data_IF_880090447975
#
_entry.id   IF_880090447975
#
_cell.length_a   1.000
_cell.length_b   1.000
_cell.length_c   1.000
_cell.angle_alpha   90.00
_cell.angle_beta   90.00
_cell.angle_gamma   90.00
#
_symmetry.space_group_name_H-M   'P 1'
#
loop_
_entity.id
_entity.type
_entity.pdbx_description
1 polymer ?
#
# COMPACT_ATOMS: atom_id res chain seq x y z
N UNK A 1 15.39 19.95 14.87
CA UNK A 1 14.25 21.58 14.75
C UNK A 1 13.25 21.08 14.96
N UNK A 2 12.09 21.93 15.79
CA UNK A 2 10.41 21.93 15.95
C UNK A 2 10.14 22.41 13.96
N UNK A 3 8.90 21.93 13.49
CA UNK A 3 9.02 22.29 12.03
C UNK A 3 8.00 23.68 12.15
N UNK A 4 8.62 24.46 11.70
CA UNK A 4 8.32 26.01 11.09
C UNK A 4 6.61 25.88 11.12
N UNK A 5 5.53 26.70 11.30
CA UNK A 5 4.36 26.78 10.74
C UNK A 5 4.08 26.48 9.27
N UNK A 6 5.07 26.74 8.55
CA UNK A 6 5.07 27.36 7.08
C UNK A 6 5.27 25.89 6.72
N UNK A 7 6.32 25.08 7.45
CA UNK A 7 6.75 23.76 6.74
C UNK A 7 5.59 22.54 6.89
N UNK A 8 4.52 22.68 8.19
CA UNK A 8 3.70 22.11 8.57
C UNK A 8 2.66 22.56 6.76
N UNK A 9 2.79 23.39 7.19
CA UNK A 9 1.56 23.50 5.60
C UNK A 9 2.07 23.27 4.42
N UNK A 10 2.87 23.49 3.97
CA UNK A 10 3.74 22.71 2.97
C UNK A 10 3.64 21.57 2.75
N UNK A 11 4.19 20.52 3.83
CA UNK A 11 3.84 19.50 4.07
C UNK A 11 2.43 18.61 4.30
N UNK A 12 1.53 19.48 4.47
CA UNK A 12 -0.24 19.28 4.16
C UNK A 12 -0.33 19.65 2.93
N UNK A 13 -0.14 20.59 2.02
CA UNK A 13 -0.28 20.51 0.80
C UNK A 13 0.39 19.63 -0.04
N UNK A 14 1.67 19.54 -0.44
CA UNK A 14 2.01 18.01 -0.48
C UNK A 14 1.59 16.75 -0.58
N UNK A 15 0.94 16.42 0.70
CA UNK A 15 -0.29 15.66 0.58
C UNK A 15 -1.29 15.65 0.03
N UNK A 16 -1.66 17.06 -0.37
CA UNK A 16 -3.17 17.13 -0.73
C UNK A 16 -3.08 16.52 -2.19
N UNK A 17 -1.89 17.16 -2.74
CA UNK A 17 -1.97 17.02 -4.11
C UNK A 17 -1.21 16.18 -4.52
N UNK A 18 -1.12 14.79 -3.33
CA UNK A 18 -0.57 13.43 -3.87
C UNK A 18 0.97 13.90 -4.57
N UNK A 19 1.70 14.64 -4.37
CA UNK A 19 3.03 15.25 -4.56
C UNK A 19 3.92 13.85 -3.55
N UNK A 20 5.19 13.41 -4.15
CA UNK A 20 5.36 12.30 -3.66
C UNK A 20 7.01 13.12 -3.00
N UNK A 21 7.79 13.25 -2.08
CA UNK A 21 8.78 14.36 -1.52
C UNK A 21 9.98 14.06 -2.90
N UNK A 22 10.29 12.99 -3.49
CA UNK A 22 11.32 13.01 -4.08
C UNK A 22 10.74 13.70 -5.92
N UNK A 23 9.32 13.51 -5.93
CA UNK A 23 9.10 14.53 -6.82
C UNK A 23 9.14 16.22 -6.85
N UNK A 24 9.05 16.91 -5.82
CA UNK A 24 9.30 18.23 -5.14
C UNK A 24 10.08 19.00 -6.12
N UNK A 25 11.60 18.57 -7.20
CA UNK A 25 12.54 18.92 -7.84
C UNK A 25 11.57 19.33 -9.26
N UNK A 26 10.97 18.88 -9.84
CA UNK A 26 10.34 19.20 -10.87
C UNK A 26 9.57 20.65 -10.42
N UNK A 27 8.87 20.68 -9.29
CA UNK A 27 8.03 21.81 -9.23
C UNK A 27 9.03 23.03 -9.11
N UNK A 28 10.14 22.77 -8.93
CA UNK A 28 11.44 24.24 -9.02
C UNK A 28 11.58 24.81 -10.60
N UNK A 29 11.78 23.30 -11.80
CA UNK A 29 11.82 23.76 -12.89
C UNK A 29 10.57 24.32 -13.79
N UNK A 30 9.89 23.62 -13.13
CA UNK A 30 8.03 24.19 -14.41
C UNK A 30 8.34 25.92 -14.60
N UNK A 31 7.96 26.49 -15.97
CA UNK A 31 7.02 27.59 -16.28
C UNK A 31 5.59 27.63 -15.61
N UNK A 32 5.29 26.19 -15.25
CA UNK A 32 3.37 26.17 -14.69
C UNK A 32 3.80 26.55 -13.29
N UNK A 33 2.78 27.26 -12.70
CA UNK A 33 2.98 27.71 -11.32
C UNK A 33 1.58 26.98 -10.71
N UNK A 34 2.58 26.10 -10.06
CA UNK A 34 1.64 24.84 -9.11
C UNK A 34 1.69 25.48 -8.04
N UNK A 35 0.28 25.43 -7.47
CA UNK A 35 0.20 25.89 -6.34
C UNK A 35 1.09 26.05 -4.67
N UNK A 36 2.61 25.07 -5.39
CA UNK A 36 3.36 24.46 -4.58
C UNK A 36 4.62 25.24 -4.54
N UNK A 37 4.82 25.66 -5.71
CA UNK A 37 5.87 26.19 -6.03
C UNK A 37 6.90 27.32 -5.65
N UNK A 38 5.86 28.02 -5.25
CA UNK A 38 6.55 29.36 -4.28
C UNK A 38 6.98 29.17 -2.68
N UNK A 39 5.83 28.21 -2.14
CA UNK A 39 6.31 28.32 -1.46
C UNK A 39 7.47 26.84 -0.75
N UNK A 40 8.00 26.12 -2.09
CA UNK A 40 8.92 25.51 -2.44
C UNK A 40 9.83 26.05 -2.57
N UNK A 41 10.42 26.51 -3.04
CA UNK A 41 11.28 28.32 -3.24
C UNK A 41 11.69 28.75 -1.94
N UNK A 42 11.06 29.18 -1.23
CA UNK A 42 10.98 29.78 0.13
C UNK A 42 11.75 28.94 0.82
N UNK A 43 11.23 27.97 0.90
CA UNK A 43 11.90 26.61 2.12
C UNK A 43 13.50 26.24 1.57
N UNK A 44 13.16 26.24 -0.10
CA UNK A 44 14.78 25.79 -0.12
C UNK A 44 15.56 26.76 -0.05
N UNK A 45 15.21 28.31 -0.30
CA UNK A 45 15.88 29.34 0.27
C UNK A 45 16.23 29.37 1.71
N UNK A 46 15.54 29.30 2.64
CA UNK A 46 15.56 28.98 3.90
C UNK A 46 16.69 27.83 4.06
N UNK A 47 16.56 26.77 3.82
CA UNK A 47 17.56 25.89 3.76
C UNK A 47 18.88 26.23 3.32
N UNK A 48 19.39 26.84 2.15
CA UNK A 48 20.27 26.91 1.81
C UNK A 48 20.83 28.53 2.68
N UNK A 49 20.18 29.20 3.06
CA UNK A 49 20.70 30.09 4.12
C UNK A 49 21.64 29.30 5.40
N UNK A 50 20.54 28.50 5.94
CA UNK A 50 20.87 27.66 7.06
C UNK A 50 22.19 26.97 6.77
N UNK A 51 22.27 26.16 5.74
CA UNK A 51 23.37 25.63 5.60
C UNK A 51 24.77 26.44 4.85
N UNK A 52 24.74 27.37 4.83
CA UNK A 52 25.58 28.23 4.56
C UNK A 52 26.04 28.52 5.80
N UNK A 53 25.13 28.93 7.20
CA UNK A 53 25.85 29.15 8.45
C UNK A 53 26.29 28.41 8.98
N UNK A 54 25.75 26.83 8.34
CA UNK A 54 26.37 25.42 9.32
C UNK A 54 27.82 25.23 9.21
N UNK A 55 28.32 24.45 9.88
CA UNK A 55 29.92 24.21 10.11
C UNK A 55 29.93 22.62 9.02
N UNK A 56 31.05 22.70 8.36
CA UNK A 56 31.52 21.30 7.64
C UNK A 56 30.76 19.94 7.89
N UNK A 57 31.12 20.09 9.29
CA UNK A 57 30.49 19.07 10.54
C UNK A 57 29.35 18.55 10.72
N UNK A 58 28.44 20.07 10.80
CA UNK A 58 26.98 19.81 10.95
C UNK A 58 26.21 19.28 9.37
N UNK A 59 26.99 19.72 7.93
CA UNK A 59 26.45 19.60 6.97
C UNK A 59 27.06 17.82 6.57
N UNK A 60 27.81 17.77 6.93
CA UNK A 60 28.51 15.92 7.16
C UNK A 60 27.05 15.09 8.10
N UNK A 61 27.12 15.64 9.29
CA UNK A 61 25.55 15.23 10.49
C UNK A 61 24.05 15.26 9.40
N UNK A 62 24.29 16.53 8.30
CA UNK A 62 22.77 16.49 8.44
C UNK A 62 23.09 15.51 6.96
N UNK A 63 23.76 15.32 6.22
CA UNK A 63 24.21 14.20 4.97
C UNK A 63 23.45 12.55 5.41
N UNK A 64 24.27 12.42 7.00
CA UNK A 64 24.49 10.99 7.24
C UNK A 64 22.77 10.71 7.96
N UNK A 65 22.10 12.00 8.50
CA UNK A 65 20.94 12.16 8.94
C UNK A 65 19.83 11.21 7.60
N UNK A 66 19.53 11.95 6.26
CA UNK A 66 19.33 11.53 5.18
C UNK A 66 18.46 10.68 4.74
N UNK A 67 17.38 10.00 4.57
CA UNK A 67 16.99 8.37 3.84
C UNK A 67 18.23 8.19 2.41
N UNK A 68 18.69 6.62 2.42
CA UNK A 68 19.33 6.46 1.59
C UNK A 68 18.70 7.16 -0.14
N UNK A 69 17.44 7.50 0.12
CA UNK A 69 17.26 7.44 -1.55
C UNK A 69 17.64 9.32 -1.63
N UNK A 70 17.81 9.71 -0.54
CA UNK A 70 18.03 10.89 -0.79
C UNK A 70 19.17 11.68 -0.81
N UNK A 71 20.12 10.49 -0.73
CA UNK A 71 21.52 10.59 -0.49
C UNK A 71 22.31 10.28 -1.78
N UNK A 72 21.52 9.67 -2.97
CA UNK A 72 22.08 9.73 -4.65
C UNK A 72 21.87 10.39 -5.15
N UNK A 73 21.38 11.97 -4.36
CA UNK A 73 21.20 13.15 -4.98
C UNK A 73 21.96 14.12 -4.90
N UNK A 74 22.72 14.10 -3.69
CA UNK A 74 23.33 15.00 -3.22
C UNK A 74 24.74 14.39 -3.00
N UNK A 75 25.61 15.52 -2.77
CA UNK A 75 27.22 15.33 -2.65
C UNK A 75 27.15 14.77 -0.87
N UNK A 76 28.11 14.40 -0.85
CA UNK A 76 27.93 13.95 0.44
C UNK A 76 29.63 15.17 1.07
N UNK A 77 29.78 15.96 0.00
CA UNK A 77 31.12 17.36 0.10
C UNK A 77 30.59 18.45 -0.63
N UNK A 78 30.27 19.59 0.18
CA UNK A 78 29.77 20.54 -0.57
C UNK A 78 30.90 21.53 -1.23
N UNK A 79 31.08 21.70 -2.23
CA UNK A 79 32.52 22.25 -3.18
C UNK A 79 31.93 23.67 -3.72
N UNK A 80 30.68 24.05 -4.40
CA UNK A 80 30.27 24.86 -4.58
C UNK A 80 28.60 25.11 -4.54
N UNK A 81 28.38 26.35 -4.82
CA UNK A 81 26.93 26.77 -5.00
C UNK A 81 25.89 26.20 -4.90
N UNK A 82 26.34 25.41 -6.25
CA UNK A 82 25.21 24.44 -6.84
C UNK A 82 24.99 23.39 -6.15
N UNK A 83 25.88 22.74 -5.82
CA UNK A 83 25.85 21.77 -4.49
C UNK A 83 25.20 22.23 -3.50
N UNK A 84 25.48 22.89 -2.45
CA UNK A 84 24.77 24.08 -1.92
C UNK A 84 23.32 23.53 -2.05
N UNK A 85 23.17 24.48 -3.48
CA UNK A 85 21.61 24.74 -3.64
C UNK A 85 20.70 23.45 -3.76
N UNK A 86 21.48 22.62 -4.37
CA UNK A 86 20.98 20.93 -4.48
C UNK A 86 20.86 20.25 -3.25
N UNK A 87 21.56 20.54 -2.37
CA UNK A 87 21.22 19.94 -0.88
C UNK A 87 20.18 20.87 -0.25
N UNK A 88 20.39 22.20 -0.53
CA UNK A 88 19.07 22.30 0.63
C UNK A 88 18.06 21.82 -0.05
N UNK A 89 17.46 21.41 -1.37
CA UNK A 89 16.50 21.19 -2.11
C UNK A 89 15.76 19.55 -1.50
N UNK A 90 17.13 18.98 -1.58
CA UNK A 90 16.73 17.12 -1.30
C UNK A 90 16.80 17.56 0.57
N UNK A 91 17.25 18.35 1.28
CA UNK A 91 17.11 18.42 2.62
C UNK A 91 15.53 18.65 2.88
N UNK A 92 15.02 19.82 2.30
CA UNK A 92 13.90 19.89 2.05
C UNK A 92 12.75 18.72 1.79
N UNK A 93 13.20 18.14 0.47
CA UNK A 93 12.66 17.09 0.63
C UNK A 93 12.53 15.41 1.35
N UNK A 94 13.75 15.13 1.78
CA UNK A 94 13.77 14.32 3.46
C UNK A 94 12.87 14.96 4.50
N UNK A 95 12.84 15.97 4.94
CA UNK A 95 11.98 16.76 5.81
C UNK A 95 10.51 16.15 5.51
N UNK A 96 10.40 16.55 4.79
CA UNK A 96 8.66 16.31 3.85
C UNK A 96 8.78 15.19 4.50
N UNK A 97 9.55 14.03 3.16
CA UNK A 97 9.21 12.66 3.88
C UNK A 97 8.99 12.11 5.23
N UNK A 98 10.01 12.80 5.97
CA UNK A 98 9.81 12.24 7.37
C UNK A 98 7.90 12.40 7.93
N UNK A 99 7.16 13.42 7.55
CA UNK A 99 6.18 13.92 7.75
C UNK A 99 4.99 13.02 6.72
N UNK A 100 5.54 12.94 5.31
CA UNK A 100 3.99 12.64 5.13
C UNK A 100 3.04 10.82 5.40
N UNK A 101 3.88 10.31 5.80
CA UNK A 101 3.33 9.50 5.81
C UNK A 101 2.82 8.80 6.87
N UNK A 102 3.04 10.14 8.18
CA UNK A 102 2.38 9.55 9.58
C UNK A 102 1.16 8.65 9.81
N UNK A 103 1.84 7.48 9.99
CA UNK A 103 0.75 6.25 10.23
C UNK A 103 -0.04 6.83 11.81
N UNK A 104 0.18 7.57 12.70
CA UNK A 104 -0.62 7.72 13.91
C UNK A 104 -1.50 8.66 13.47
N UNK A 105 -1.72 9.22 12.59
CA UNK A 105 -3.12 10.31 12.02
C UNK A 105 -3.26 9.15 11.28
N UNK A 106 -3.38 7.98 10.36
CA UNK A 106 -3.93 7.31 9.43
C UNK A 106 -4.68 6.50 10.80
N UNK A 107 -3.74 5.72 11.60
CA UNK A 107 -4.43 5.02 12.72
C UNK A 107 -5.96 5.96 13.33
N UNK A 108 -5.53 6.91 13.86
CA UNK A 108 -6.17 8.08 14.37
C UNK A 108 -6.80 8.92 13.98
N UNK A 109 -7.63 8.77 12.98
CA UNK A 109 -8.31 9.54 11.82
C UNK A 109 -9.15 10.52 13.02
N UNK A 110 -9.18 11.82 13.19
CA UNK A 110 -9.64 12.88 14.17
C UNK A 110 -11.08 13.29 13.04
N UNK A 111 -12.37 13.23 12.96
CA UNK A 111 -13.08 13.26 11.92
C UNK A 111 -13.28 15.01 12.10
N UNK A 112 -13.06 15.84 13.73
CA UNK A 112 -13.16 16.82 13.73
C UNK A 112 -12.33 17.90 12.59
N UNK A 113 -10.83 17.15 12.31
CA UNK A 113 -9.62 17.88 11.55
C UNK A 113 -10.27 17.15 10.50
N UNK A 114 -11.00 16.87 9.93
CA UNK A 114 -10.77 16.02 8.68
C UNK A 114 -10.91 17.41 7.48
N UNK A 115 -9.91 17.31 6.52
CA UNK A 115 -9.63 18.40 5.52
C UNK A 115 -11.09 18.24 4.44
N UNK A 116 -11.41 16.67 4.10
CA UNK A 116 -12.28 16.06 3.61
C UNK A 116 -14.39 17.10 4.10
N UNK A 117 -14.12 16.40 5.45
CA UNK A 117 -15.35 17.40 5.89
C UNK A 117 -15.48 18.38 6.19
N UNK A 118 -14.37 19.12 6.19
CA UNK A 118 -14.42 20.71 6.22
C UNK A 118 -14.65 21.11 4.73
N UNK A 119 -13.87 20.64 3.79
CA UNK A 119 -14.57 20.84 2.63
C UNK A 119 -15.94 20.56 2.34
N UNK A 120 -16.40 19.35 2.21
CA UNK A 120 -18.07 19.05 2.19
C UNK A 120 -18.53 18.12 3.30
N UNK A 121 -18.94 19.20 4.33
CA UNK A 121 -19.46 18.85 5.34
C UNK A 121 -20.59 17.61 5.44
N UNK A 122 -21.50 17.80 4.01
CA UNK A 122 -22.53 16.78 3.95
C UNK A 122 -21.95 15.03 3.89
N UNK A 123 -20.90 15.34 3.70
CA UNK A 123 -20.19 13.77 3.58
C UNK A 123 -20.48 12.92 4.65
N UNK A 124 -20.06 13.80 5.80
CA UNK A 124 -20.29 13.18 7.29
C UNK A 124 -21.80 11.77 7.47
N UNK A 125 -22.40 12.71 6.60
CA UNK A 125 -23.80 11.24 6.74
C UNK A 125 -23.68 10.18 5.88
N UNK A 126 -22.66 10.17 5.37
CA UNK A 126 -22.36 9.23 4.36
C UNK A 126 -21.45 7.66 4.75
N UNK A 127 -20.73 8.55 6.05
CA UNK A 127 -20.28 7.33 6.34
C UNK A 127 -20.99 6.72 7.54
N UNK A 128 -20.29 5.16 7.38
CA UNK A 128 -20.64 4.47 8.63
C UNK A 128 -20.22 4.34 9.72
N UNK A 129 -20.42 3.47 10.94
CA UNK A 129 -19.86 3.71 12.07
C UNK A 129 -18.42 3.06 12.76
N UNK A 130 -17.97 2.29 11.42
CA UNK A 130 -16.79 2.30 11.05
C UNK A 130 -15.82 3.04 10.44
N UNK A 131 -16.51 4.08 10.10
CA UNK A 131 -15.59 5.26 9.27
C UNK A 131 -15.58 4.76 7.50
N UNK A 132 -16.34 4.07 6.90
CA UNK A 132 -16.36 3.64 5.80
C UNK A 132 -17.31 4.67 4.79
N UNK A 133 -16.85 4.82 3.86
CA UNK A 133 -18.09 5.88 3.12
C UNK A 133 -18.94 4.86 2.11
N UNK A 134 -20.14 5.17 1.59
CA UNK A 134 -20.92 4.80 1.41
C UNK A 134 -20.47 5.11 -0.16
N UNK A 135 -20.34 3.72 -0.97
CA UNK A 135 -20.25 4.15 -2.38
C UNK A 135 -21.13 3.80 -2.80
N UNK A 136 -22.39 5.37 -2.81
CA UNK A 136 -23.38 5.22 -4.13
C UNK A 136 -23.41 6.16 -5.73
N UNK A 137 -23.89 6.31 -5.94
CA UNK A 137 -24.23 6.90 -7.35
C UNK A 137 -23.23 8.36 -7.90
N UNK A 138 -22.83 9.03 -6.43
CA UNK A 138 -22.84 10.40 -6.37
C UNK A 138 -21.16 10.40 -6.80
N UNK A 139 -20.53 9.41 -6.58
CA UNK A 139 -19.38 9.15 -5.93
C UNK A 139 -18.19 7.83 -8.12
N UNK A 140 -17.76 8.62 -8.72
CA UNK A 140 -16.74 8.01 -9.64
C UNK A 140 -15.56 7.13 -8.75
N UNK A 141 -15.51 5.98 -9.15
CA UNK A 141 -14.52 5.10 -8.28
C UNK A 141 -13.33 5.35 -9.85
N UNK A 142 -11.85 5.96 -9.00
CA UNK A 142 -10.82 6.08 -10.26
C UNK A 142 -10.05 4.61 -9.30
N UNK A 143 -8.39 4.12 -9.91
CA UNK A 143 -7.67 3.52 -9.17
C UNK A 143 -7.33 4.28 -8.56
N UNK A 144 -6.85 5.42 -8.52
CA UNK A 144 -5.78 6.33 -7.78
C UNK A 144 -6.97 7.33 -6.59
N UNK A 145 -8.14 7.32 -6.73
CA UNK A 145 -9.25 7.93 -5.84
C UNK A 145 -10.38 7.71 -6.19
N UNK A 146 -11.26 8.56 -5.81
CA UNK A 146 -12.40 8.65 -5.71
C UNK A 146 -12.89 9.74 -6.45
N UNK A 147 -13.46 10.20 -7.53
CA UNK A 147 -14.24 11.51 -7.58
C UNK A 147 -15.57 11.91 -6.49
N UNK A 148 -15.29 12.89 -6.38
CA UNK A 148 -16.57 13.55 -5.81
C UNK A 148 -16.43 15.06 -5.90
N UNK A 149 -17.95 15.43 -6.88
CA UNK A 149 -17.89 17.13 -6.94
C UNK A 149 -16.67 17.54 -8.38
N UNK A 150 -15.58 18.40 -7.56
CA UNK A 150 -14.50 19.01 -8.38
C UNK A 150 -13.22 18.32 -7.56
N UNK A 151 -13.58 17.49 -7.03
CA UNK A 151 -11.92 17.01 -6.27
C UNK A 151 -11.85 15.48 -6.00
N UNK A 152 -10.29 14.91 -5.87
CA UNK A 152 -10.38 13.21 -5.67
C UNK A 152 -10.29 13.07 -4.49
N UNK A 153 -11.19 12.43 -3.93
CA UNK A 153 -11.36 11.65 -2.20
C UNK A 153 -9.61 10.94 -2.32
N UNK A 154 -8.85 10.66 -1.35
CA UNK A 154 -7.65 9.67 -1.55
C UNK A 154 -8.67 8.64 -0.72
N UNK A 155 -7.87 7.19 -1.36
CA UNK A 155 -7.99 6.23 -0.27
C UNK A 155 -7.32 6.35 0.76
N UNK A 156 -7.98 5.61 2.11
CA UNK A 156 -6.90 5.19 3.45
C UNK A 156 -5.73 4.85 2.95
N UNK A 157 -4.80 5.43 3.58
CA UNK A 157 -3.29 5.38 3.41
C UNK A 157 -2.75 3.80 3.98
N UNK A 158 -3.89 3.47 4.64
CA UNK A 158 -3.82 1.64 5.04
C UNK A 158 -4.12 0.40 3.70
N UNK A 159 -4.43 1.52 2.52
CA UNK A 159 -5.12 0.39 1.04
C UNK A 159 -3.69 0.77 0.31
N UNK A 160 -2.69 1.64 0.67
CA UNK A 160 -1.58 1.76 -0.53
C UNK A 160 -0.07 0.71 0.12
N UNK A 161 -0.27 -0.23 -1.73
CA UNK A 161 1.01 -0.74 -0.93
C UNK A 161 1.99 -0.71 -0.52
N UNK A 162 2.52 -1.04 0.70
CA UNK A 162 3.42 -0.81 1.91
C UNK A 162 3.18 0.15 2.50
N UNK A 163 1.78 0.82 3.01
CA UNK A 163 1.20 1.98 3.31
C UNK A 163 1.76 2.98 2.95
N UNK A 164 2.68 3.33 2.12
CA UNK A 164 3.64 4.70 1.78
C UNK A 164 3.58 4.43 0.54
N UNK A 165 3.26 3.83 -0.45
CA UNK A 165 3.42 3.92 -2.25
C UNK A 165 2.04 4.14 -2.72
N UNK A 166 1.99 3.98 -3.71
CA UNK A 166 0.52 4.16 -4.49
C UNK A 166 -0.47 3.06 -3.87
N UNK A 167 -1.75 3.68 -4.22
CA UNK A 167 -3.01 2.49 -3.68
C UNK A 167 -2.74 0.85 -4.36
N UNK A 168 -3.24 0.34 -4.43
CA UNK A 168 -3.50 -1.31 -4.27
C UNK A 168 -4.01 -1.28 -5.76
N UNK A 169 -3.44 -0.87 -6.86
CA UNK A 169 -4.26 -0.53 -7.47
C UNK A 169 -5.48 -2.19 -8.04
N UNK A 170 -4.79 -3.34 -8.22
CA UNK A 170 -5.65 -4.37 -8.68
C UNK A 170 -6.53 -4.40 -7.43
N UNK A 171 -6.47 -4.61 -6.64
CA UNK A 171 -7.66 -4.71 -5.44
C UNK A 171 -8.70 -3.39 -6.21
N UNK A 172 -8.48 -2.13 -6.00
CA UNK A 172 -9.33 -0.94 -5.79
C UNK A 172 -9.73 -1.94 -7.42
N UNK A 173 -9.59 -1.64 -8.75
CA UNK A 173 -9.67 -2.05 -9.77
C UNK A 173 -10.92 -2.59 -9.56
N UNK A 174 -10.32 -4.34 -9.23
CA UNK A 174 -11.49 -5.27 -9.12
C UNK A 174 -12.66 -4.62 -8.49
N UNK A 175 -12.69 -4.04 -7.01
CA UNK A 175 -13.69 -3.55 -6.37
C UNK A 175 -14.30 -2.23 -6.73
N UNK A 176 -13.97 -1.74 -7.98
CA UNK A 176 -14.80 -0.56 -8.75
C UNK A 176 -15.53 -1.03 -9.79
N UNK A 177 -14.68 -2.04 -10.57
CA UNK A 177 -15.52 -2.73 -11.35
C UNK A 177 -16.70 -3.56 -11.06
N UNK A 178 -16.76 -4.55 -9.97
CA UNK A 178 -17.20 -5.33 -9.32
C UNK A 178 -18.53 -4.45 -8.82
N UNK A 179 -18.54 -3.50 -8.41
CA UNK A 179 -19.47 -2.16 -7.38
C UNK A 179 -19.98 -1.81 -8.87
N UNK A 180 -19.86 -1.53 -10.05
CA UNK A 180 -20.05 -1.30 -11.42
C UNK A 180 -21.36 -2.11 -11.54
N UNK A 181 -21.08 -3.49 -11.87
CA UNK A 181 -21.61 -5.01 -12.63
C UNK A 181 -22.70 -4.73 -11.23
N UNK A 182 -22.91 -4.59 -9.94
CA UNK A 182 -23.46 -5.24 -8.75
C UNK A 182 -24.21 -4.08 -8.01
N UNK A 183 -23.93 -2.82 -8.64
CA UNK A 183 -24.68 -1.47 -7.43
C UNK A 183 -26.20 -2.19 -7.77
N UNK A 184 -27.00 -2.70 -7.86
CA UNK A 184 -28.45 -2.99 -7.64
C UNK A 184 -28.59 -4.26 -6.73
N UNK A 185 -27.64 -5.08 -6.41
CA UNK A 185 -27.55 -6.54 -5.26
C UNK A 185 -26.45 -6.08 -4.22
N UNK A 186 -25.75 -5.34 -4.42
CA UNK A 186 -24.19 -5.55 -3.69
C UNK A 186 -24.65 -4.07 -2.64
N UNK A 187 -24.05 -3.31 -1.95
CA UNK A 187 -23.44 -2.51 -1.39
C UNK A 187 -21.81 -2.17 -0.90
N UNK A 188 -21.29 -1.11 -1.33
CA UNK A 188 -20.32 -1.27 -1.07
C UNK A 188 -19.60 0.21 -0.31
N UNK A 189 -18.67 -0.15 0.78
CA UNK A 189 -17.96 0.85 1.70
C UNK A 189 -16.79 0.95 1.18
N UNK A 190 -16.16 1.57 1.58
CA UNK A 190 -14.58 2.24 1.94
C UNK A 190 -13.67 2.97 2.33
N UNK A 191 -12.71 3.00 2.85
CA UNK A 191 -11.93 4.16 3.27
C UNK A 191 -11.16 4.97 2.89
N UNK A 192 -11.45 6.25 3.27
CA UNK A 192 -10.60 7.40 2.87
C UNK A 192 -10.09 7.87 3.71
N UNK A 193 -8.75 9.00 2.85
CA UNK A 193 -7.47 9.50 3.93
C UNK A 193 -8.30 10.99 4.31
N UNK A 194 -8.88 11.02 5.50
CA UNK A 194 -9.36 12.09 5.74
C UNK A 194 -8.98 13.33 5.67
N UNK A 195 -7.28 13.37 5.47
CA UNK A 195 -6.25 14.37 5.87
C UNK A 195 -6.02 14.64 4.20
N UNK A 196 -6.44 14.15 3.62
CA UNK A 196 -5.86 14.31 1.78
C UNK A 196 -6.97 14.13 1.07
N UNK A 197 -7.25 15.81 0.17
CA UNK A 197 -8.42 15.54 -0.83
C UNK A 197 -7.74 16.75 -1.82
N UNK A 198 -7.95 16.41 -3.13
CA UNK A 198 -7.30 16.69 -4.25
C UNK A 198 -7.92 17.66 -4.98
N UNK A 199 -7.96 18.72 -6.21
CA UNK A 199 -9.03 19.47 -6.91
C UNK A 199 -8.51 18.78 -7.94
N UNK A 200 -9.57 18.27 -8.88
CA UNK A 200 -9.95 17.56 -9.71
C UNK A 200 -8.95 17.72 -11.29
N UNK A 201 -8.93 18.86 -11.03
CA UNK A 201 -7.63 19.45 -12.11
C UNK A 201 -6.18 18.76 -11.90
N UNK A 202 -6.09 18.28 -10.66
CA UNK A 202 -4.45 17.72 -10.70
C UNK A 202 -4.25 16.35 -10.60
N UNK A 203 -5.56 15.63 -11.26
CA UNK A 203 -5.33 13.90 -11.24
C UNK A 203 -5.24 13.35 -12.34
N UNK A 204 -3.64 13.23 -12.13
CA UNK A 204 -3.53 12.44 -13.35
C UNK A 204 -3.37 10.47 -12.68
N UNK A 205 -3.91 9.77 -13.74
CA UNK A 205 -3.95 8.26 -13.80
C UNK A 205 -2.30 8.10 -13.84
N UNK A 206 -1.99 7.04 -13.28
CA UNK A 206 -0.82 6.56 -13.09
C UNK A 206 -1.03 4.95 -13.49
N UNK A 207 -0.73 4.42 -14.49
CA UNK A 207 -0.62 3.31 -15.02
C UNK A 207 1.13 2.53 -14.49
N UNK A 208 0.88 1.78 -13.37
CA UNK A 208 2.38 1.13 -13.31
C UNK A 208 1.86 -0.18 -14.54
N UNK A 209 3.29 -0.47 -15.25
CA UNK A 209 3.71 -1.28 -16.05
C UNK A 209 4.59 -2.89 -15.96
N UNK A 210 4.54 -3.39 -15.33
CA UNK A 210 5.90 -4.31 -15.43
C UNK A 210 5.81 -4.67 -16.68
N UNK A 211 7.65 -4.52 -17.04
CA UNK A 211 8.15 -4.71 -18.52
C UNK A 211 8.55 -6.25 -18.45
N UNK A 212 7.96 -7.71 -19.53
CA UNK A 212 8.61 -8.79 -20.10
C UNK A 212 9.28 -9.00 -20.74
N UNK A 213 10.43 -9.50 -20.69
CA UNK A 213 11.81 -9.82 -21.48
C UNK A 213 11.51 -11.15 -22.60
N UNK A 214 11.28 -11.78 -23.64
CA UNK A 214 11.60 -12.66 -24.23
C UNK A 214 10.75 -13.01 -25.69
N UNK A 215 10.50 -13.69 -26.51
CA UNK A 215 9.24 -14.42 -26.83
C UNK A 215 8.06 -14.23 -26.43
N UNK A 216 6.86 -13.64 -26.97
CA UNK A 216 5.64 -13.49 -26.41
C UNK A 216 5.52 -15.29 -26.77
N UNK A 217 4.20 -15.90 -25.69
CA UNK A 217 3.24 -17.28 -25.30
C UNK A 217 2.56 -17.21 -27.23
N UNK A 218 2.98 -17.93 -28.13
CA UNK A 218 1.73 -18.15 -29.44
C UNK A 218 1.42 -19.54 -29.29
N UNK A 219 0.61 -19.72 -29.52
CA UNK A 219 -0.33 -21.16 -29.13
C UNK A 219 -0.18 -21.62 -30.30
N UNK A 220 -0.35 -20.99 -31.63
CA UNK A 220 -0.34 -21.62 -32.93
C UNK A 220 1.48 -22.04 -33.13
N UNK A 221 2.38 -21.69 -32.49
CA UNK A 221 3.69 -21.91 -32.47
C UNK A 221 4.16 -23.10 -32.21
N UNK A 222 3.84 -23.58 -31.31
CA UNK A 222 3.91 -25.35 -30.38
C UNK A 222 4.71 -26.56 -31.09
N UNK A 223 4.13 -25.96 -32.74
CA UNK A 223 4.58 -27.29 -33.58
C UNK A 223 5.88 -26.96 -34.32
N UNK A 224 5.94 -25.42 -34.40
CA UNK A 224 6.97 -24.59 -35.17
C UNK A 224 8.50 -25.18 -34.44
N UNK A 225 9.43 -26.28 -35.51
CA UNK A 225 10.82 -26.66 -34.67
C UNK A 225 11.80 -25.06 -34.79
N UNK A 226 11.61 -24.04 -35.59
CA UNK A 226 12.00 -22.50 -35.77
C UNK A 226 11.79 -21.46 -34.15
N UNK A 227 10.67 -22.20 -33.48
CA UNK A 227 9.97 -21.13 -32.58
C UNK A 227 10.39 -21.84 -31.33
N UNK A 228 12.03 -21.37 -31.24
CA UNK A 228 12.65 -21.55 -30.37
C UNK A 228 13.32 -20.26 -29.35
N UNK A 229 13.60 -20.08 -28.29
CA UNK A 229 14.56 -19.22 -27.80
C UNK A 229 13.77 -18.92 -25.93
N UNK A 230 14.98 -18.05 -25.40
CA UNK A 230 14.34 -17.94 -24.07
C UNK A 230 13.78 -16.89 -23.68
N UNK A 231 12.55 -17.42 -23.08
CA UNK A 231 11.81 -16.28 -22.54
C UNK A 231 11.61 -16.29 -20.97
N UNK A 232 12.49 -15.02 -20.55
CA UNK A 232 12.41 -15.48 -18.86
C UNK A 232 11.66 -14.52 -18.51
N UNK A 233 10.76 -15.47 -17.49
CA UNK A 233 9.59 -15.14 -16.85
C UNK A 233 10.50 -14.96 -15.50
N UNK A 234 10.54 -14.02 -14.62
CA UNK A 234 10.84 -13.97 -13.29
C UNK A 234 10.18 -12.83 -12.42
N UNK A 235 9.73 -13.30 -11.49
CA UNK A 235 10.72 -12.92 -10.07
C UNK A 235 10.65 -14.83 -9.49
N UNK A 236 11.87 -14.92 -9.42
CA UNK A 236 13.10 -16.25 -9.29
C UNK A 236 13.09 -15.36 -7.76
N UNK A 237 13.09 -16.27 -6.63
CA UNK A 237 13.46 -16.16 -5.48
C UNK A 237 14.78 -16.01 -4.98
N UNK A 238 15.62 -16.96 -5.79
CA UNK A 238 15.82 -18.49 -4.83
C UNK A 238 15.36 -18.67 -3.29
N UNK A 239 15.30 -17.46 -2.32
CA UNK A 239 13.58 -17.28 -2.22
C UNK A 239 13.16 -15.63 -2.06
N UNK A 240 13.41 -14.44 -2.63
CA UNK A 240 12.81 -13.03 -2.67
C UNK A 240 11.70 -12.62 -2.26
N UNK A 241 10.39 -13.18 -1.97
CA UNK A 241 8.90 -13.03 -1.35
C UNK A 241 10.03 -12.71 0.36
N UNK A 242 10.45 -13.79 0.39
CA UNK A 242 11.33 -13.65 2.30
C UNK A 242 12.45 -12.61 2.54
N UNK A 243 12.85 -11.86 1.74
CA UNK A 243 14.01 -10.23 1.56
C UNK A 243 12.83 -9.42 1.29
N UNK A 244 10.88 -9.98 0.71
CA UNK A 244 10.47 -8.43 0.52
C UNK A 244 9.00 -8.42 0.80
N UNK A 245 8.59 -9.96 2.04
CA UNK A 245 7.30 -9.78 2.65
C UNK A 245 7.92 -10.11 3.88
N UNK A 246 7.64 -9.15 4.94
CA UNK A 246 8.31 -9.50 6.22
C UNK A 246 6.92 -10.03 6.69
N UNK A 247 6.05 -10.94 6.24
CA UNK A 247 5.40 -11.92 7.55
C UNK A 247 5.74 -13.46 7.81
N UNK A 248 5.56 -13.18 8.86
CA UNK A 248 5.92 -14.68 10.13
C UNK A 248 4.98 -15.81 9.67
N UNK A 249 3.20 -15.71 9.48
CA UNK A 249 2.34 -16.61 9.12
C UNK A 249 0.97 -15.68 8.18
N UNK A 250 0.34 -16.91 7.67
CA UNK A 250 -0.68 -16.32 7.71
C UNK A 250 -2.03 -17.39 8.43
N UNK A 251 -2.63 -16.93 9.11
CA UNK A 251 -3.69 -17.57 10.00
C UNK A 251 -5.42 -17.69 9.27
N UNK A 252 -6.07 -18.58 9.03
CA UNK A 252 -7.08 -18.64 8.03
C UNK A 252 -7.83 -19.29 8.99
N UNK A 253 -9.24 -19.19 9.96
CA UNK A 253 -10.46 -19.71 10.64
C UNK A 253 -11.33 -19.60 9.79
N UNK A 254 -12.09 -20.88 9.87
CA UNK A 254 -13.10 -21.04 9.36
C UNK A 254 -14.30 -21.30 10.92
N UNK A 255 -15.07 -21.02 11.05
CA UNK A 255 -16.30 -21.28 12.24
C UNK A 255 -17.80 -21.51 11.90
N UNK A 256 -18.68 -21.86 12.30
CA UNK A 256 -19.85 -22.10 12.14
C UNK A 256 -20.90 -22.19 13.11
N UNK A 257 -21.95 -20.61 12.85
CA UNK A 257 -23.17 -20.71 13.51
C UNK A 257 -24.75 -20.72 13.18
N UNK A 258 -25.14 -21.25 13.33
CA UNK A 258 -26.59 -20.41 12.76
C UNK A 258 -26.81 -20.49 11.58
N UNK A 259 -26.44 -21.00 10.54
CA UNK A 259 -26.16 -21.51 9.14
C UNK A 259 -25.20 -20.57 8.44
N UNK A 260 -24.78 -19.95 9.43
CA UNK A 260 -23.37 -18.99 9.01
C UNK A 260 -22.27 -19.56 8.68
N UNK A 261 -22.01 -19.79 8.37
CA UNK A 261 -20.07 -20.21 8.14
C UNK A 261 -19.60 -18.83 8.07
N UNK A 262 -18.64 -18.08 9.33
CA UNK A 262 -17.64 -17.20 9.41
C UNK A 262 -16.26 -17.45 8.97
N UNK A 263 -15.14 -17.25 7.84
CA UNK A 263 -14.04 -17.13 7.45
C UNK A 263 -13.62 -15.47 7.72
N UNK A 264 -12.12 -16.24 8.55
CA UNK A 264 -11.45 -14.94 8.62
C UNK A 264 -9.83 -15.64 8.16
N UNK A 265 -9.39 -14.41 7.77
CA UNK A 265 -7.63 -14.51 7.79
C UNK A 265 -6.80 -13.76 8.69
N UNK A 266 -5.83 -13.88 8.93
CA UNK A 266 -4.90 -12.69 9.62
C UNK A 266 -4.04 -12.89 9.29
N UNK A 267 -3.01 -12.20 8.63
CA UNK A 267 -1.51 -12.13 8.22
C UNK A 267 -1.00 -11.58 9.62
N UNK A 268 0.22 -12.26 9.82
CA UNK A 268 1.13 -12.35 11.39
C UNK A 268 2.39 -11.59 10.40
N UNK A 269 2.43 -10.69 10.62
CA UNK A 269 4.32 -9.74 10.36
C UNK A 269 4.87 -10.25 10.93
N UNK A 270 6.10 -10.22 10.44
CA UNK A 270 7.70 -10.42 10.97
C UNK A 270 8.11 -9.02 12.42
N UNK A 271 9.00 -9.52 13.11
CA UNK A 271 9.35 -8.41 14.44
C UNK A 271 9.55 -6.92 13.73
N UNK A 272 10.69 -7.06 12.72
CA UNK A 272 11.40 -6.13 12.29
C UNK A 272 10.21 -5.36 10.85
N UNK A 273 8.81 -5.95 10.75
CA UNK A 273 8.16 -5.38 9.77
C UNK A 273 7.41 -4.24 10.68
N UNK A 274 7.69 -2.64 11.33
CA UNK A 274 7.20 -2.20 11.67
C UNK A 274 7.29 -0.50 11.28
N UNK A 275 6.21 0.25 11.34
CA UNK A 275 5.77 1.42 10.43
C UNK A 275 5.13 2.64 11.66
N UNK A 276 6.46 3.28 11.81
CA UNK A 276 6.93 3.74 13.43
C UNK A 276 6.73 2.94 14.88
N UNK A 277 6.10 2.63 15.42
CA UNK A 277 6.08 1.89 16.37
C UNK A 277 4.68 0.89 16.73
N UNK A 278 4.09 0.84 15.23
CA UNK A 278 2.94 -0.09 15.14
C UNK A 278 4.02 -1.16 14.36
N UNK A 279 3.08 -2.20 14.20
CA UNK A 279 3.08 -3.19 13.83
C UNK A 279 1.71 -3.76 12.97
N UNK A 280 1.60 -4.24 12.02
CA UNK A 280 -0.19 -4.03 10.77
C UNK A 280 -0.14 -5.86 10.32
N UNK A 281 -1.22 -6.03 10.21
CA UNK A 281 -1.70 -7.61 9.95
C UNK A 281 -2.91 -7.03 9.08
N UNK A 282 -3.27 -7.33 8.14
CA UNK A 282 -3.97 -7.51 7.11
C UNK A 282 -5.15 -8.68 7.62
N UNK A 283 -6.57 -7.99 7.27
CA UNK A 283 -7.08 -8.80 8.23
C UNK A 283 -8.79 -8.90 7.28
N UNK A 284 -9.18 -10.14 6.99
CA UNK A 284 -10.28 -10.60 5.82
C UNK A 284 -11.63 -10.90 7.29
N UNK A 285 -12.54 -10.32 7.38
CA UNK A 285 -13.63 -11.49 7.38
C UNK A 285 -14.87 -11.43 6.84
N UNK A 286 -15.17 -12.60 6.11
CA UNK A 286 -16.93 -12.86 5.67
C UNK A 286 -17.23 -13.90 6.08
N UNK A 287 -18.79 -13.61 6.27
CA UNK A 287 -19.84 -14.50 5.94
C UNK A 287 -20.37 -15.30 4.73
N UNK A 288 -20.94 -17.02 4.32
CA UNK A 288 -21.25 -17.30 4.09
C UNK A 288 -22.66 -18.51 4.36
N UNK A 289 -23.85 -17.56 3.74
CA UNK A 289 -25.20 -18.24 3.77
C UNK A 289 -25.08 -19.96 3.81
N UNK A 290 -24.97 -20.47 4.39
CA UNK A 290 -24.76 -21.82 3.69
C UNK A 290 -26.15 -22.65 3.52
N UNK A 291 -27.49 -22.21 3.68
CA UNK A 291 -28.73 -22.52 3.17
C UNK A 291 -28.99 -21.71 1.75
N UNK A 292 -28.18 -20.82 1.29
CA UNK A 292 -28.54 -20.25 -0.03
C UNK A 292 -26.85 -20.25 -0.57
N UNK A 293 -26.55 -20.65 -0.08
CA UNK A 293 -25.29 -21.18 -0.97
C UNK A 293 -24.41 -19.65 -0.96
N UNK A 294 -24.34 -18.88 -0.90
CA UNK A 294 -24.01 -17.33 -1.11
C UNK A 294 -23.39 -16.86 -0.11
N UNK A 295 -21.96 -15.98 -0.48
CA UNK A 295 -21.63 -15.06 0.41
C UNK A 295 -22.21 -13.72 0.48
N UNK A 296 -22.52 -13.21 1.63
CA UNK A 296 -23.53 -12.20 2.23
C UNK A 296 -22.75 -11.01 2.50
N UNK A 297 -21.44 -11.36 2.60
CA UNK A 297 -20.34 -10.48 3.48
C UNK A 297 -19.53 -10.72 3.80
N UNK A 298 -18.39 -9.14 3.26
CA UNK A 298 -16.95 -9.19 3.20
C UNK A 298 -16.43 -8.24 3.89
N UNK A 299 -15.82 -7.86 4.69
CA UNK A 299 -14.77 -6.84 4.84
C UNK A 299 -13.37 -7.02 4.98
N UNK A 300 -12.40 -6.05 4.87
CA UNK A 300 -10.80 -5.97 5.22
C UNK A 300 -10.83 -4.88 5.83
N UNK A 301 -9.50 -5.34 7.35
CA UNK A 301 -9.20 -4.32 7.66
C UNK A 301 -7.90 -4.47 8.21
N UNK A 302 -7.03 -3.64 8.35
CA UNK A 302 -5.79 -4.03 9.37
C UNK A 302 -5.73 -3.98 10.70
N UNK A 303 -5.52 -4.72 11.81
CA UNK A 303 -5.46 -4.78 12.72
C UNK A 303 -4.29 -4.43 13.31
N UNK A 304 -4.52 -3.13 14.04
CA UNK A 304 -3.13 -2.54 14.55
C UNK A 304 -2.36 -2.99 16.17
N UNK A 305 -1.26 -3.06 16.14
CA UNK A 305 -0.62 -3.26 17.13
C UNK A 305 0.47 -2.86 17.89
N UNK A 306 0.86 -2.23 19.36
CA UNK A 306 2.12 -1.84 19.48
C UNK A 306 3.00 -2.89 20.02
N UNK A 307 4.01 -2.49 20.70
CA UNK A 307 5.12 -3.92 20.57
C UNK A 307 4.67 -4.62 21.38
N UNK A 308 4.52 -4.72 22.43
CA UNK A 308 3.69 -5.60 23.75
C UNK A 308 2.95 -6.35 23.64
N UNK A 309 2.14 -5.82 22.91
CA UNK A 309 0.79 -6.54 22.59
C UNK A 309 1.22 -7.15 21.35
N UNK A 310 1.76 -6.68 20.52
CA UNK A 310 2.68 -7.54 19.25
C UNK A 310 3.03 -8.86 19.75
N UNK A 311 3.86 -8.89 20.50
CA UNK A 311 4.58 -10.32 21.14
C UNK A 311 3.60 -10.98 21.38
N UNK A 312 2.66 -10.79 22.29
CA UNK A 312 1.11 -11.73 22.73
C UNK A 312 0.88 -12.30 21.46
N UNK A 313 0.46 -10.93 20.79
CA UNK A 313 -0.09 -11.60 19.26
C UNK A 313 0.34 -12.91 18.60
N UNK A 314 2.04 -12.79 18.48
CA UNK A 314 2.47 -13.34 17.81
C UNK A 314 2.55 -14.96 18.46
N UNK A 315 2.43 -15.10 19.43
CA UNK A 315 2.33 -16.20 20.55
C UNK A 315 1.16 -16.48 20.72
N UNK A 316 -0.11 -16.37 20.14
CA UNK A 316 -1.53 -16.85 20.03
C UNK A 316 -2.09 -17.08 18.70
N UNK A 317 -3.10 -17.75 18.71
CA UNK A 317 -3.32 -18.45 17.21
C UNK A 317 -4.96 -17.81 17.44
N UNK A 318 -5.42 -17.37 16.40
CA UNK A 318 -7.20 -17.42 16.10
C UNK A 318 -7.78 -18.50 16.57
N UNK A 319 -9.25 -18.73 17.29
CA UNK A 319 -9.91 -17.76 17.84
C UNK A 319 -9.59 -17.34 19.13
N UNK A 320 -8.15 -17.42 19.91
CA UNK A 320 -7.60 -17.01 21.19
C UNK A 320 -6.68 -15.89 20.76
N UNK A 321 -6.89 -15.14 19.88
CA UNK A 321 -6.00 -14.25 19.66
C UNK A 321 -5.75 -13.07 20.64
N UNK A 322 -4.69 -12.07 20.79
CA UNK A 322 -4.52 -11.30 21.82
C UNK A 322 -5.17 -10.01 20.68
N UNK A 323 -5.83 -9.40 21.40
CA UNK A 323 -6.44 -8.32 20.87
C UNK A 323 -5.59 -6.79 20.68
N UNK A 324 -5.91 -6.67 19.53
CA UNK A 324 -5.08 -5.59 19.00
C UNK A 324 -5.65 -4.22 19.05
N UNK A 325 -4.84 -3.24 19.06
CA UNK A 325 -4.55 -1.73 20.13
C UNK A 325 -5.79 -0.89 19.14
N UNK A 326 -5.66 -1.39 17.33
CA UNK A 326 -7.00 -0.88 17.30
C UNK A 326 -7.10 -1.60 15.87
N UNK A 327 -8.48 -1.60 15.44
CA UNK A 327 -8.54 -2.79 13.97
C UNK A 327 -9.15 -1.24 12.95
N UNK A 328 -8.42 -0.94 12.23
CA UNK A 328 -8.69 0.06 11.24
C UNK A 328 -9.58 -0.66 9.59
N UNK A 329 -10.82 -0.40 9.99
CA UNK A 329 -12.05 -1.30 8.64
C UNK A 329 -11.37 -0.32 7.31
N UNK A 330 -11.39 -1.23 6.34
CA UNK A 330 -10.83 -0.35 5.32
C UNK A 330 -11.72 -0.49 4.10
N UNK A 331 -12.63 -1.73 4.03
CA UNK A 331 -13.05 -1.56 2.94
C UNK A 331 -14.81 -2.65 3.47
N UNK A 332 -15.86 -2.65 3.03
CA UNK A 332 -16.89 -3.43 2.99
C UNK A 332 -17.77 -3.97 1.96
N UNK A 333 -18.28 -5.06 1.43
CA UNK A 333 -19.37 -5.56 0.79
C UNK A 333 -20.45 -6.25 1.21
N UNK A 334 -21.28 -5.66 1.31
CA UNK A 334 -22.71 -6.75 1.70
C UNK A 334 -23.83 -7.13 -0.08
N UNK A 335 -23.98 -7.90 0.63
CA UNK A 335 -25.16 -8.77 -0.73
C UNK A 335 -25.30 -9.87 -1.24
N UNK A 336 -25.30 -10.24 -2.77
CA UNK A 336 -24.66 -11.80 -3.12
C UNK A 336 -23.50 -11.49 -4.21
N UNK A 337 -22.36 -12.01 -3.40
CA UNK A 337 -20.37 -11.81 -3.37
C UNK A 337 -20.38 -13.38 -4.13
N UNK A 338 -19.93 -12.97 -5.32
CA UNK A 338 -20.04 -14.64 -6.05
C UNK A 338 -18.71 -15.20 -5.22
N UNK A 339 -18.89 -16.43 -5.70
CA UNK A 339 -17.33 -17.79 -5.31
C UNK A 339 -16.00 -16.88 -5.70
N UNK A 340 -15.70 -16.94 -7.01
CA UNK A 340 -14.64 -16.42 -7.64
C UNK A 340 -14.33 -14.69 -7.13
N UNK A 341 -15.55 -13.69 -7.34
CA UNK A 341 -15.10 -12.65 -6.90
C UNK A 341 -14.46 -12.71 -5.55
N UNK A 342 -15.17 -13.19 -4.60
CA UNK A 342 -14.49 -13.04 -3.16
C UNK A 342 -13.36 -13.68 -3.00
N UNK A 343 -13.11 -14.36 -3.65
CA UNK A 343 -11.14 -15.31 -3.44
C UNK A 343 -10.60 -14.27 -4.34
N UNK A 344 -11.17 -13.77 -5.49
CA UNK A 344 -10.30 -12.60 -6.34
C UNK A 344 -10.12 -11.25 -5.10
N UNK A 345 -10.54 -11.03 -4.91
CA UNK A 345 -10.73 -10.00 -3.84
C UNK A 345 -10.05 -10.24 -2.91
N UNK A 346 -10.13 -10.96 -1.75
CA UNK A 346 -9.30 -11.66 -1.00
C UNK A 346 -7.84 -11.79 -1.38
N UNK A 347 -7.98 -12.16 -2.60
CA UNK A 347 -6.27 -11.95 -3.16
C UNK A 347 -5.14 -11.04 -3.20
N UNK A 348 -6.16 -10.42 -3.87
CA UNK A 348 -5.61 -8.74 -4.38
C UNK A 348 -5.23 -8.07 -3.00
N UNK A 349 -6.34 -8.45 -1.82
CA UNK A 349 -6.08 -7.60 -0.70
C UNK A 349 -5.49 -7.91 -0.09
N UNK A 350 -4.50 -8.93 -0.05
CA UNK A 350 -3.49 -9.82 0.33
C UNK A 350 -2.50 -9.97 -0.51
N UNK A 351 -2.40 -9.23 -1.59
CA UNK A 351 -1.27 -9.23 -2.84
C UNK A 351 0.04 -9.10 -1.83
N UNK A 352 0.94 -10.13 -2.58
CA UNK A 352 2.33 -10.53 -2.26
C UNK A 352 2.51 -11.15 -1.31
N UNK A 353 1.12 -12.39 -0.57
CA UNK A 353 1.55 -13.06 0.25
C UNK A 353 0.71 -14.44 -0.40
N UNK A 354 1.63 -15.29 -0.73
CA UNK A 354 2.00 -16.73 -1.39
C UNK A 354 0.96 -17.69 -0.84
N UNK A 355 0.85 -17.44 0.51
CA UNK A 355 0.27 -18.40 1.39
C UNK A 355 -1.55 -18.29 1.32
N UNK A 356 -2.06 -17.30 0.88
CA UNK A 356 -3.40 -17.11 0.11
C UNK A 356 -3.40 -17.80 -1.39
N UNK A 357 -2.53 -18.18 -2.41
CA UNK A 357 -2.42 -18.85 -3.61
C UNK A 357 -2.58 -19.88 -2.72
N UNK A 358 -1.78 -20.78 -2.27
CA UNK A 358 -1.48 -22.02 -1.37
C UNK A 358 -2.56 -22.60 -0.85
N UNK A 359 -3.61 -21.84 0.05
CA UNK A 359 -4.61 -21.72 0.74
C UNK A 359 -5.78 -22.34 -0.03
N UNK A 360 -5.95 -21.52 -1.28
CA UNK A 360 -7.39 -21.34 -1.97
C UNK A 360 -7.36 -22.66 -3.68
N UNK A 361 -5.75 -22.57 -3.89
CA UNK A 361 -5.50 -23.13 -5.13
C UNK A 361 -3.65 -23.82 -4.97
N UNK A 362 -3.66 -24.85 -4.10
CA UNK A 362 -2.48 -25.39 -3.86
C UNK A 362 -2.01 -26.35 -4.75
N UNK A 363 -2.83 -26.49 -6.04
CA UNK A 363 -2.52 -26.82 -7.44
C UNK A 363 -1.48 -25.92 -7.94
N UNK A 364 -2.53 -24.79 -8.18
CA UNK A 364 -2.02 -23.55 -8.44
C UNK A 364 -0.47 -23.14 -8.07
N UNK A 365 -0.55 -23.16 -6.93
CA UNK A 365 0.73 -22.85 -6.12
C UNK A 365 2.03 -23.47 -6.74
N UNK A 366 1.61 -25.11 -6.50
CA UNK A 366 2.58 -25.91 -7.30
C UNK A 366 2.88 -25.64 -8.64
N UNK A 367 2.25 -25.36 -9.10
CA UNK A 367 2.28 -25.06 -10.06
C UNK A 367 2.98 -23.83 -10.92
N UNK A 368 3.44 -22.79 -9.81
CA UNK A 368 3.81 -21.47 -10.14
C UNK A 368 5.13 -21.25 -9.55
N UNK A 369 4.97 -21.93 -8.31
CA UNK A 369 6.47 -21.74 -7.34
C UNK A 369 6.62 -23.09 -7.79
N UNK A 370 8.37 -22.99 -8.18
CA UNK A 370 9.01 -24.03 -8.35
C UNK A 370 9.32 -24.77 -6.94
N UNK A 371 9.82 -25.93 -6.99
CA UNK A 371 10.38 -26.81 -5.91
C UNK A 371 11.45 -26.12 -5.03
N UNK A 372 12.21 -25.91 -5.67
CA UNK A 372 13.28 -24.86 -5.00
C UNK A 372 12.79 -24.02 -4.67
N UNK A 373 11.72 -22.85 -5.59
CA UNK A 373 11.46 -21.46 -4.66
C UNK A 373 10.45 -21.55 -3.42
N UNK A 374 9.84 -23.17 -3.32
CA UNK A 374 8.77 -23.36 -1.90
C UNK A 374 9.61 -23.97 -0.81
N UNK A 375 10.55 -24.88 -1.28
CA UNK A 375 11.72 -25.80 -0.63
C UNK A 375 12.89 -26.12 -1.02
N UNK A 376 13.53 -25.30 -0.30
CA UNK A 376 15.48 -24.91 -1.46
C UNK A 376 15.67 -26.46 -0.36
N UNK A 377 15.38 -27.19 0.78
CA UNK A 377 15.76 -28.24 1.21
C UNK A 377 15.93 -29.73 0.34
N UNK A 378 14.22 -29.60 0.31
CA UNK A 378 13.37 -30.80 -0.50
C UNK A 378 14.34 -30.58 -1.74
N UNK A 379 14.73 -29.91 -3.00
CA UNK A 379 15.02 -29.32 -3.92
C UNK A 379 16.80 -29.79 -3.85
N UNK A 380 16.99 -29.35 -2.91
CA UNK A 380 18.74 -30.03 -2.57
C UNK A 380 19.21 -31.58 -3.03
N UNK A 381 18.27 -31.99 -1.97
CA UNK A 381 18.04 -33.50 -1.94
C UNK A 381 17.87 -34.26 -3.13
N UNK A 382 16.89 -33.57 -3.70
CA UNK A 382 16.50 -33.99 -5.28
C UNK A 382 17.76 -34.14 -5.84
N UNK A 383 19.02 -33.00 -6.09
CA UNK A 383 20.08 -32.60 -6.89
C UNK A 383 20.88 -33.96 -6.08
N UNK A 384 20.65 -34.07 -5.05
CA UNK A 384 22.09 -35.37 -4.10
C UNK A 384 21.57 -36.36 -4.73
N UNK A 385 20.32 -36.74 -4.76
CA UNK A 385 19.91 -37.87 -5.47
C UNK A 385 20.26 -38.27 -6.93
N UNK A 386 19.97 -37.24 -7.87
CA UNK A 386 20.14 -37.47 -9.46
C UNK A 386 21.96 -37.58 -9.50
N UNK A 387 22.50 -36.63 -8.73
CA UNK A 387 24.11 -36.67 -8.54
C UNK A 387 24.88 -38.07 -8.52
N UNK A 388 23.94 -39.11 -7.38
CA UNK A 388 24.28 -40.49 -7.13
C UNK A 388 24.15 -41.51 -7.63
N UNK A 389 23.13 -41.79 -9.08
CA UNK A 389 23.04 -42.06 -9.76
C UNK A 389 23.57 -42.18 -10.71
N UNK A 390 24.41 -41.19 -11.51
CA UNK A 390 24.93 -41.25 -12.70
C UNK A 390 26.62 -41.51 -12.78
#
# INVERSE_FOLDING_TARGET
MALSGAECRFIKQTRHYNIYPIYLPQYMLEEQQHPITNQLIELVEEAYEYLTACEESEVENLFNCMPSGFKMFVSSRIENERQRKRFALYYVCSEVERSYFSFKGAINQNLEESAVLKLYPELSEKFDRDGLLHINSDFILFNGGIQYKNHILHYHQLLRRGYTSNPNFDFIELFAEYRSQTKNRNEFRIAIDHRRIMPKEFYAQVAEMDGWRGLPFDLNKLDDPNYIGLTVIERNKNSLFERTCSLDRTEFHWSYRDRIKTFEIEEISDDRYTFDCYYFNRYIHSERDTQVKAFRHLDGAVKVYVKDNYQQRKNSLMPKEFRSHRKVKLWRIDGDIALNIWSELISYFFKSNEMIIRYFDPEKFEQIFDLRVRDFEAWKLVQEQDADDT
#
